data_IF_453192003476
#
_entry.id   IF_453192003476
#
_cell.length_a   1.000
_cell.length_b   1.000
_cell.length_c   1.000
_cell.angle_alpha   90.00
_cell.angle_beta   90.00
_cell.angle_gamma   90.00
#
_symmetry.space_group_name_H-M   'P 1'
#
loop_
_entity.id
_entity.type
_entity.pdbx_description
1 polymer ?
#
# COMPACT_ATOMS: atom_id res chain seq x y z
N UNK A 1 7.98 -3.50 13.03
CA UNK A 1 8.40 -3.07 11.45
C UNK A 1 8.77 -1.44 11.28
N UNK A 2 9.87 -1.19 10.46
CA UNK A 2 10.46 0.58 10.41
C UNK A 2 10.47 0.73 8.90
N UNK A 3 10.70 1.83 8.87
CA UNK A 3 11.15 2.12 7.25
C UNK A 3 10.87 4.12 6.75
N UNK A 4 10.79 4.39 5.62
CA UNK A 4 10.34 5.34 4.90
C UNK A 4 10.36 4.83 3.38
N UNK A 5 9.18 5.22 2.84
CA UNK A 5 8.91 4.79 1.66
C UNK A 5 8.65 6.39 0.71
N UNK A 6 8.72 5.90 -0.47
CA UNK A 6 8.56 6.95 -1.78
C UNK A 6 7.66 6.33 -2.59
N UNK A 7 6.37 7.08 -3.01
CA UNK A 7 5.71 6.58 -4.25
C UNK A 7 5.91 7.33 -5.29
N UNK A 8 5.96 7.01 -6.21
CA UNK A 8 6.06 7.39 -7.85
C UNK A 8 4.57 6.64 -8.67
N UNK A 9 3.68 7.39 -9.26
CA UNK A 9 2.83 6.76 -10.09
C UNK A 9 3.32 7.19 -11.48
N UNK A 10 3.24 5.69 -11.92
CA UNK A 10 3.61 5.64 -13.17
C UNK A 10 2.69 6.29 -14.35
N UNK A 11 3.51 7.35 -14.77
CA UNK A 11 3.51 8.36 -15.83
C UNK A 11 3.73 7.50 -16.98
N UNK A 12 2.95 7.20 -18.30
CA UNK A 12 3.54 6.91 -19.53
C UNK A 12 4.29 7.67 -20.06
N UNK A 13 4.21 8.98 -20.23
CA UNK A 13 4.95 10.34 -20.83
C UNK A 13 5.73 10.71 -20.14
N UNK A 14 5.34 11.41 -18.68
CA UNK A 14 6.91 11.85 -18.06
C UNK A 14 7.18 11.23 -16.90
N UNK A 15 8.49 11.86 -16.27
CA UNK A 15 9.52 10.83 -15.58
C UNK A 15 8.44 11.00 -13.84
N UNK A 16 8.23 9.63 -14.05
CA UNK A 16 7.61 9.61 -12.44
C UNK A 16 7.54 10.84 -11.64
N UNK A 17 6.53 11.26 -11.44
CA UNK A 17 6.34 11.91 -10.46
C UNK A 17 6.46 11.71 -9.18
N UNK A 18 6.98 11.73 -7.79
CA UNK A 18 6.65 11.96 -6.20
C UNK A 18 5.45 12.13 -5.84
N UNK A 19 4.79 11.31 -5.38
CA UNK A 19 2.94 11.75 -5.17
C UNK A 19 3.26 11.82 -3.57
N UNK A 20 3.90 10.78 -3.23
CA UNK A 20 3.66 10.13 -2.02
C UNK A 20 4.67 9.91 -0.66
N UNK A 21 5.28 9.95 0.38
CA UNK A 21 5.97 9.19 1.20
C UNK A 21 4.79 8.05 2.30
N UNK A 22 5.64 7.41 2.60
CA UNK A 22 4.54 5.99 3.16
C UNK A 22 5.74 5.46 4.50
N UNK A 23 4.92 5.93 5.80
CA UNK A 23 5.58 6.06 6.85
C UNK A 23 5.42 4.70 7.53
N UNK A 24 5.90 4.65 8.93
CA UNK A 24 5.84 3.23 9.66
C UNK A 24 4.45 3.12 10.49
N UNK A 25 3.90 1.86 9.66
CA UNK A 25 2.82 1.41 9.94
C UNK A 25 1.93 1.14 9.08
N UNK A 26 1.98 1.83 7.80
CA UNK A 26 1.44 2.09 6.82
C UNK A 26 1.60 0.83 5.83
N UNK A 27 -0.15 0.53 5.50
CA UNK A 27 0.32 -0.49 4.15
C UNK A 27 0.68 0.18 2.55
N UNK A 28 1.12 -0.83 1.94
CA UNK A 28 2.03 -0.59 0.58
C UNK A 28 0.98 -1.61 -0.40
N UNK A 29 0.61 -1.56 -1.73
CA UNK A 29 0.02 -2.29 -2.84
C UNK A 29 -1.18 -3.11 -2.32
N UNK A 30 -2.09 -2.93 -1.05
CA UNK A 30 -3.08 -3.28 -0.89
C UNK A 30 -4.50 -2.85 -1.67
N UNK A 31 -4.04 -1.48 -2.29
CA UNK A 31 -5.16 -1.40 -3.74
C UNK A 31 -5.48 -2.66 -4.67
N UNK A 32 -4.01 -2.25 -5.34
CA UNK A 32 -4.28 -4.07 -6.21
C UNK A 32 -4.61 -5.55 -5.47
N UNK A 33 -3.99 -5.99 -4.08
CA UNK A 33 -4.67 -7.21 -3.07
C UNK A 33 -5.86 -7.20 -3.58
N UNK A 34 -6.94 -5.66 -3.17
CA UNK A 34 -8.59 -5.50 -2.90
C UNK A 34 -8.80 -5.99 -4.54
N UNK A 35 -8.43 -5.05 -4.99
CA UNK A 35 -9.15 -4.61 -6.58
C UNK A 35 -9.13 -5.71 -7.48
N UNK A 36 -7.84 -6.82 -7.53
CA UNK A 36 -7.07 -7.56 -8.56
C UNK A 36 -6.04 -6.44 -9.71
N UNK A 37 -6.42 -5.26 -9.64
CA UNK A 37 -5.65 -4.75 -10.16
C UNK A 37 -4.55 -4.72 -10.64
N UNK A 38 -3.89 -4.35 -11.71
CA UNK A 38 -1.98 -3.63 -12.08
C UNK A 38 -1.76 -2.40 -10.88
N UNK A 39 -0.37 -2.67 -10.13
CA UNK A 39 0.18 -1.95 -9.28
C UNK A 39 0.23 -0.68 -10.10
N UNK A 40 -0.99 0.14 -9.06
CA UNK A 40 -0.91 1.47 -9.73
C UNK A 40 0.26 2.76 -9.41
N UNK A 41 1.21 2.18 -8.87
CA UNK A 41 2.51 2.97 -8.21
C UNK A 41 3.51 1.93 -7.85
N UNK A 42 5.12 2.82 -8.63
CA UNK A 42 6.04 2.26 -8.02
C UNK A 42 6.29 2.56 -6.41
N UNK A 43 6.75 1.43 -5.67
CA UNK A 43 7.22 1.83 -4.24
C UNK A 43 8.88 2.27 -3.84
N UNK A 44 9.51 3.26 -3.44
CA UNK A 44 10.85 2.87 -3.53
C UNK A 44 11.36 3.23 -1.88
N UNK A 45 12.08 2.29 -1.64
CA UNK A 45 12.67 2.44 0.30
C UNK A 45 13.57 3.12 -0.27
N UNK A 46 13.63 4.97 0.76
CA UNK A 46 14.67 5.67 0.83
C UNK A 46 15.77 5.63 2.16
N UNK A 47 15.74 4.66 2.68
CA UNK A 47 16.49 4.19 3.82
C UNK A 47 16.06 3.00 4.38
N UNK A 48 17.17 2.21 5.01
CA UNK A 48 17.03 0.90 5.21
C UNK A 48 15.65 0.56 6.11
N UNK A 49 14.84 -0.44 5.40
CA UNK A 49 13.10 -0.58 5.79
C UNK A 49 13.15 -2.06 6.06
N UNK A 50 12.29 -2.23 6.89
CA UNK A 50 12.14 -3.57 7.36
C UNK A 50 10.40 -3.86 7.48
N UNK A 51 10.14 -5.01 6.26
CA UNK A 51 9.04 -5.00 5.84
C UNK A 51 7.88 -6.05 6.26
N UNK A 52 6.74 -6.64 6.61
CA UNK A 52 5.63 -7.56 6.59
C UNK A 52 5.36 -7.99 5.12
N UNK A 53 5.70 -9.04 4.71
CA UNK A 53 4.57 -9.42 3.11
C UNK A 53 3.67 -9.89 2.96
N UNK A 54 2.50 -9.86 3.37
CA UNK A 54 1.37 -11.06 3.06
C UNK A 54 1.27 -10.90 1.17
N UNK A 55 0.88 -12.33 1.09
CA UNK A 55 0.89 -12.84 0.32
C UNK A 55 -0.35 -12.68 -0.28
N UNK A 56 -1.27 -12.64 -1.31
CA UNK A 56 -2.49 -12.67 -1.76
C UNK A 56 -3.04 -14.19 -1.01
N UNK A 57 -2.95 -15.30 -1.73
CA UNK A 57 -2.98 -16.35 -0.84
C UNK A 57 -2.89 -16.10 0.51
N UNK A 58 -2.47 -15.37 1.72
CA UNK A 58 -2.44 -15.69 2.64
C UNK A 58 -3.28 -14.09 3.39
N UNK A 59 -3.47 -13.29 3.20
CA UNK A 59 -4.64 -12.41 2.87
C UNK A 59 -6.29 -13.36 2.71
N UNK A 60 -6.30 -13.85 1.88
CA UNK A 60 -7.90 -14.55 1.43
C UNK A 60 -8.00 -15.47 2.46
N UNK A 61 -7.05 -16.10 2.91
CA UNK A 61 -7.00 -16.88 3.58
C UNK A 61 -7.82 -16.20 4.77
N UNK A 62 -6.77 -15.67 5.90
CA UNK A 62 -7.48 -14.95 6.97
C UNK A 62 -8.24 -13.87 7.08
N UNK A 63 -8.79 -13.04 5.56
CA UNK A 63 -10.15 -12.84 5.54
C UNK A 63 -11.08 -13.75 5.86
N UNK A 64 -10.77 -14.76 5.41
CA UNK A 64 -12.28 -15.98 5.66
C UNK A 64 -12.09 -15.96 7.05
N UNK A 65 -11.39 -16.20 7.63
CA UNK A 65 -11.59 -16.31 9.44
C UNK A 65 -11.81 -15.22 10.26
N UNK A 66 -11.36 -13.86 9.41
CA UNK A 66 -11.80 -12.74 9.96
C UNK A 66 -12.15 -11.65 9.40
N UNK A 67 -13.52 -11.44 8.72
CA UNK A 67 -13.98 -10.86 7.88
C UNK A 67 -13.97 -9.28 8.06
N UNK A 68 -14.16 -8.80 9.32
CA UNK A 68 -13.70 -7.59 9.68
C UNK A 68 -12.20 -6.90 9.05
N UNK A 69 -11.13 -8.02 8.99
CA UNK A 69 -10.08 -7.69 8.37
C UNK A 69 -10.06 -6.41 7.30
N UNK A 70 -11.00 -6.93 6.30
CA UNK A 70 -11.34 -6.59 4.50
C UNK A 70 -11.74 -4.79 5.08
N UNK A 71 -12.24 -4.39 6.32
CA UNK A 71 -13.08 -3.21 6.55
C UNK A 71 -11.95 -2.16 7.23
N UNK A 72 -11.45 -2.81 7.75
CA UNK A 72 -9.78 -1.99 8.47
C UNK A 72 -9.23 -1.58 7.72
N UNK A 73 -8.91 -2.93 6.80
CA UNK A 73 -7.58 -2.52 5.23
C UNK A 73 -8.17 -0.98 4.41
N UNK A 74 -9.66 -1.33 4.64
CA UNK A 74 -10.44 -0.14 3.66
C UNK A 74 -10.48 1.12 4.35
N UNK A 75 -10.45 1.03 5.84
CA UNK A 75 -10.80 2.10 6.62
C UNK A 75 -8.83 2.97 6.92
N UNK A 76 -8.02 2.13 6.53
CA UNK A 76 -6.72 2.44 6.65
C UNK A 76 -6.26 3.17 5.12
N UNK A 77 -6.89 2.86 4.00
CA UNK A 77 -6.71 3.62 2.38
C UNK A 77 -7.87 4.70 2.45
N UNK A 78 -9.26 5.12 3.42
CA UNK A 78 -9.60 6.47 3.31
C UNK A 78 -8.59 7.57 4.64
N UNK A 79 -8.09 7.04 5.35
CA UNK A 79 -7.32 7.90 6.34
C UNK A 79 -6.26 8.12 5.38
N UNK A 80 -5.84 7.54 4.78
CA UNK A 80 -4.42 7.91 3.90
C UNK A 80 -4.86 8.64 2.74
N UNK A 81 -6.11 8.77 2.11
CA UNK A 81 -6.28 9.42 0.81
C UNK A 81 -6.96 11.22 2.11
N UNK A 82 -7.44 11.30 3.11
CA UNK A 82 -7.36 12.47 3.98
C UNK A 82 -6.17 13.43 3.96
N UNK A 83 -5.15 12.36 4.14
CA UNK A 83 -4.03 13.05 4.63
C UNK A 83 -3.04 13.98 3.32
N UNK A 84 -3.70 13.58 2.26
CA UNK A 84 -3.32 14.06 0.80
C UNK A 84 -3.78 15.28 0.62
N UNK A 85 -4.85 15.40 1.43
CA UNK A 85 -5.60 17.19 0.59
C UNK A 85 -5.28 17.95 1.49
#
# INVERSE_FOLDING_TARGET
MSGRFRVYLDDPVERKSKVDDVLSGEVIGELALITGDRRAATVHAVRDSSILVVTKSSFERVAKQCPHLLIEVARAQIERLHRVQ
#
